data_IF_419761527973
#
_entry.id   IF_419761527973
#
_cell.length_a   1.000
_cell.length_b   1.000
_cell.length_c   1.000
_cell.angle_alpha   90.00
_cell.angle_beta   90.00
_cell.angle_gamma   90.00
#
_symmetry.space_group_name_H-M   'P 1'
#
loop_
_entity.id
_entity.type
_entity.pdbx_description
1 polymer ?
#
# COMPACT_ATOMS: atom_id res chain seq x y z
N UNK A 1 9.64 -44.84 7.73
CA UNK A 1 10.04 -44.05 6.35
C UNK A 1 9.00 -43.33 5.81
N UNK A 2 7.63 -43.13 6.47
CA UNK A 2 6.22 -42.85 5.92
C UNK A 2 6.00 -41.23 6.83
N UNK A 3 6.67 -40.98 7.78
CA UNK A 3 6.77 -39.86 8.36
C UNK A 3 7.43 -38.55 8.39
N UNK A 4 8.19 -38.56 7.39
CA UNK A 4 8.91 -37.52 6.84
C UNK A 4 8.08 -37.04 5.48
N UNK A 5 6.95 -37.49 5.15
CA UNK A 5 6.68 -37.42 3.51
C UNK A 5 5.85 -36.59 4.01
N UNK A 6 4.53 -36.86 4.86
CA UNK A 6 3.91 -36.04 5.35
C UNK A 6 3.83 -35.01 6.03
N UNK A 7 5.05 -34.91 6.76
CA UNK A 7 5.22 -33.48 7.43
C UNK A 7 6.21 -32.63 6.13
N UNK A 8 6.49 -33.10 5.31
CA UNK A 8 7.25 -32.26 4.17
C UNK A 8 6.09 -31.55 3.18
N UNK A 9 4.95 -32.19 3.14
CA UNK A 9 3.83 -32.13 1.53
C UNK A 9 3.13 -31.06 2.82
N UNK A 10 2.91 -31.22 4.39
CA UNK A 10 2.00 -30.05 4.95
C UNK A 10 2.63 -28.58 5.04
N UNK A 11 4.03 -28.79 4.44
CA UNK A 11 4.71 -27.75 3.96
C UNK A 11 4.85 -27.20 2.93
N UNK A 12 4.35 -27.89 1.89
CA UNK A 12 4.15 -27.46 0.64
C UNK A 12 3.07 -27.61 -0.88
N UNK A 13 2.20 -27.00 0.17
CA UNK A 13 0.96 -26.61 0.35
C UNK A 13 1.40 -24.67 0.40
N UNK A 14 1.78 -24.64 -0.97
CA UNK A 14 2.00 -22.99 -0.94
C UNK A 14 1.18 -21.83 -0.83
N UNK A 15 1.02 -21.58 0.37
CA UNK A 15 -0.30 -20.61 0.50
C UNK A 15 0.00 -19.88 -0.27
N UNK A 16 -0.97 -19.54 -0.82
CA UNK A 16 -1.31 -19.11 -2.15
C UNK A 16 -1.71 -17.31 -1.85
N UNK A 17 -1.46 -16.45 -1.93
CA UNK A 17 -1.89 -15.35 -1.93
C UNK A 17 -2.77 -14.88 -2.27
N UNK A 18 -4.20 -14.38 -1.63
CA UNK A 18 -5.15 -14.13 -2.47
C UNK A 18 -5.39 -12.75 -3.56
N UNK A 19 -4.00 -11.83 -2.74
CA UNK A 19 -3.61 -10.68 -3.67
C UNK A 19 -2.46 -10.15 -3.34
N UNK A 20 -2.14 -10.22 -4.53
CA UNK A 20 -0.42 -9.49 -4.62
C UNK A 20 -0.42 -8.29 -5.72
N UNK A 21 0.09 -7.10 -5.06
CA UNK A 21 0.90 -6.12 -5.46
C UNK A 21 2.22 -5.45 -5.01
N UNK A 22 3.00 -4.88 -6.11
CA UNK A 22 4.19 -3.67 -5.75
C UNK A 22 3.53 -2.45 -4.88
N UNK A 23 4.22 -2.32 -4.01
CA UNK A 23 3.96 -1.04 -3.07
C UNK A 23 5.12 -0.36 -2.47
N UNK A 24 5.29 0.87 -2.26
CA UNK A 24 6.11 1.52 -1.38
C UNK A 24 5.20 1.10 -0.03
N UNK A 25 6.20 0.97 1.08
CA UNK A 25 5.82 0.83 2.34
C UNK A 25 6.59 1.62 3.63
N UNK A 26 6.45 2.32 4.67
CA UNK A 26 6.95 3.02 5.68
C UNK A 26 6.41 2.67 6.76
N UNK A 27 7.09 2.62 7.86
CA UNK A 27 6.54 2.12 9.47
C UNK A 27 7.38 3.61 10.41
N UNK A 28 7.82 4.26 9.74
CA UNK A 28 7.93 5.39 9.93
C UNK A 28 7.29 6.84 10.16
N UNK A 29 5.97 6.65 9.52
CA UNK A 29 5.05 7.80 9.57
C UNK A 29 3.36 6.85 9.88
N UNK A 30 2.45 7.75 10.45
CA UNK A 30 1.88 7.61 11.14
C UNK A 30 0.77 8.45 11.18
N UNK A 31 -0.88 8.54 11.24
CA UNK A 31 -1.75 9.54 10.69
C UNK A 31 -2.05 9.55 9.39
N UNK A 32 -2.81 10.95 8.95
CA UNK A 32 -2.99 11.25 7.37
C UNK A 32 -1.92 11.82 6.32
N UNK A 33 -2.06 10.92 5.44
CA UNK A 33 -1.12 11.43 4.63
C UNK A 33 0.11 12.63 4.21
N UNK A 34 1.50 12.73 4.67
CA UNK A 34 2.21 13.82 4.65
C UNK A 34 3.63 13.95 3.57
N UNK A 35 3.76 14.85 2.94
CA UNK A 35 4.92 14.45 2.10
C UNK A 35 6.11 14.48 2.95
N UNK A 36 7.10 13.51 3.06
CA UNK A 36 7.89 13.40 3.78
C UNK A 36 8.96 12.60 2.96
N UNK A 37 10.47 12.91 3.36
CA UNK A 37 11.76 12.45 2.80
C UNK A 37 11.64 10.90 3.28
N UNK A 38 11.04 10.64 4.38
CA UNK A 38 10.77 9.13 4.34
C UNK A 38 10.39 8.03 3.55
N UNK A 39 9.58 9.00 2.19
CA UNK A 39 9.25 8.13 1.30
C UNK A 39 9.36 7.73 0.22
N UNK A 40 11.46 8.70 0.28
CA UNK A 40 12.06 8.29 -0.63
C UNK A 40 13.12 6.96 -0.18
N UNK A 41 13.42 6.79 1.40
CA UNK A 41 13.81 5.84 1.76
C UNK A 41 12.81 4.55 2.03
N UNK A 42 11.66 4.33 1.92
CA UNK A 42 10.66 3.67 2.13
C UNK A 42 11.14 2.42 1.38
N UNK A 43 10.35 0.88 1.87
CA UNK A 43 10.56 -0.09 1.43
C UNK A 43 9.90 -0.02 -0.11
N UNK A 44 10.63 -0.66 -1.09
CA UNK A 44 9.39 -1.13 -2.11
C UNK A 44 9.76 -3.16 -2.38
N UNK A 45 8.43 -3.35 -2.18
CA UNK A 45 8.04 -5.23 -1.91
C UNK A 45 6.83 -5.34 -2.94
N UNK A 46 6.53 -6.56 -2.75
CA UNK A 46 5.14 -7.19 -3.34
C UNK A 46 5.05 -7.15 -1.58
N UNK A 47 3.35 -6.86 -2.00
CA UNK A 47 2.63 -6.89 -0.69
C UNK A 47 1.99 -8.05 -1.48
N UNK A 48 2.10 -8.70 0.00
CA UNK A 48 0.76 -10.34 -0.50
C UNK A 48 -0.05 -10.22 0.86
N UNK A 49 -1.35 -10.29 0.47
CA UNK A 49 -2.44 -10.99 1.24
C UNK A 49 -2.55 -12.08 1.63
N UNK A 50 -2.63 -13.12 2.48
CA UNK A 50 -3.09 -14.51 2.73
C UNK A 50 -4.29 -14.12 3.88
N UNK A 51 -4.84 -15.75 3.90
CA UNK A 51 -5.99 -15.39 4.92
C UNK A 51 -5.62 -15.56 6.57
N UNK A 52 -4.56 -15.34 6.61
CA UNK A 52 -4.24 -15.01 8.04
C UNK A 52 -2.92 -13.84 8.34
N UNK A 53 -2.01 -13.33 7.07
CA UNK A 53 -1.44 -12.05 7.22
C UNK A 53 -1.01 -11.17 5.97
N UNK A 54 -1.02 -10.08 6.32
CA UNK A 54 -0.72 -9.37 5.25
C UNK A 54 1.05 -9.52 5.17
N UNK A 55 2.19 -9.77 4.33
CA UNK A 55 3.30 -9.59 4.18
C UNK A 55 3.84 -8.42 3.53
N UNK A 56 5.04 -7.39 3.54
CA UNK A 56 5.29 -6.79 2.94
C UNK A 56 7.11 -6.97 2.88
N UNK A 57 7.16 -7.81 2.01
CA UNK A 57 8.90 -7.59 1.93
C UNK A 57 9.75 -8.95 3.34
N UNK A 58 9.94 -8.51 3.80
CA UNK A 58 10.19 -9.12 5.04
C UNK A 58 9.22 -8.86 6.66
N UNK A 59 8.36 -8.06 6.41
CA UNK A 59 7.46 -7.65 7.46
C UNK A 59 6.48 -8.73 7.31
N UNK A 60 5.53 -9.43 8.03
CA UNK A 60 4.67 -9.55 8.70
C UNK A 60 3.64 -9.14 9.45
N UNK A 61 2.57 -9.06 9.23
CA UNK A 61 1.54 -8.27 9.59
C UNK A 61 0.40 -9.66 9.94
N UNK A 62 0.39 -9.87 11.47
CA UNK A 62 -1.03 -11.06 11.41
C UNK A 62 -2.14 -10.29 11.09
N UNK A 63 -3.47 -10.45 11.07
CA UNK A 63 -4.53 -9.88 11.00
C UNK A 63 -5.06 -10.18 11.93
N UNK A 64 -4.64 -10.59 12.51
CA UNK A 64 -5.35 -10.80 14.47
C UNK A 64 -4.82 -9.60 15.08
N UNK A 65 -3.58 -9.30 14.80
CA UNK A 65 -3.08 -8.15 15.83
C UNK A 65 -3.43 -6.74 15.13
N UNK A 66 -4.14 -6.69 13.75
CA UNK A 66 -5.03 -5.29 13.09
C UNK A 66 -5.81 -4.92 14.29
N UNK A 67 -5.20 -3.63 15.01
CA UNK A 67 -6.61 -2.93 15.40
C UNK A 67 -7.03 -1.73 14.67
N UNK A 68 -6.92 -1.02 13.51
CA UNK A 68 -6.95 0.10 12.98
C UNK A 68 -6.84 -0.32 11.63
N UNK A 69 -7.54 -0.42 11.05
CA UNK A 69 -6.74 -0.34 9.13
C UNK A 69 -7.65 0.97 8.38
N UNK A 70 -7.14 1.89 7.63
CA UNK A 70 -7.36 3.12 7.03
C UNK A 70 -6.73 3.87 5.73
N UNK A 71 -7.42 3.48 5.00
CA UNK A 71 -7.77 4.01 3.65
C UNK A 71 -7.97 4.87 3.22
N UNK A 72 -7.01 5.81 3.10
CA UNK A 72 -6.57 7.49 2.47
C UNK A 72 -6.84 7.19 0.97
N UNK A 73 -7.59 7.77 0.35
CA UNK A 73 -8.07 7.96 -1.29
C UNK A 73 -8.09 8.99 -1.67
N UNK A 74 -7.34 9.32 -3.16
CA UNK A 74 -7.52 10.63 -3.80
C UNK A 74 -8.82 10.59 -4.35
N UNK A 75 -9.42 11.85 -4.49
CA UNK A 75 -10.89 12.12 -5.85
C UNK A 75 -10.00 12.09 -7.26
N UNK A 76 -11.26 11.60 -7.97
CA UNK A 76 -10.71 11.53 -9.52
C UNK A 76 -10.86 10.49 -9.83
N UNK A 77 -10.43 10.25 -11.37
CA UNK A 77 -10.36 9.45 -12.04
C UNK A 77 -9.15 8.07 -12.01
N UNK A 78 -7.90 9.22 -11.49
CA UNK A 78 -7.19 8.09 -10.94
C UNK A 78 -6.37 8.34 -9.78
N UNK A 79 -7.29 7.45 -8.60
CA UNK A 79 -7.41 6.93 -7.66
C UNK A 79 -5.85 6.75 -7.09
N UNK A 80 -5.41 7.41 -6.51
CA UNK A 80 -4.09 6.97 -5.61
C UNK A 80 -4.67 6.38 -4.18
N UNK A 81 -4.04 5.59 -3.59
CA UNK A 81 -4.52 5.09 -2.04
C UNK A 81 -3.41 5.13 -1.21
N UNK A 82 -3.84 4.80 0.15
CA UNK A 82 -2.39 4.83 0.75
C UNK A 82 -3.46 3.97 2.10
N UNK A 83 -3.09 2.71 1.86
CA UNK A 83 -3.29 1.92 3.40
C UNK A 83 -2.42 2.38 4.46
N UNK A 84 -3.36 2.95 5.57
CA UNK A 84 -2.42 2.60 6.52
C UNK A 84 -2.89 1.18 7.68
N UNK A 85 -2.20 0.46 8.33
CA UNK A 85 -2.39 -0.44 9.36
C UNK A 85 -1.75 -0.37 10.31
N UNK A 86 -2.64 -0.63 11.59
CA UNK A 86 -1.97 -0.06 13.06
C UNK A 86 -2.07 -1.64 13.54
N UNK A 87 -1.00 -1.80 13.98
CA UNK A 87 -0.75 -3.05 15.42
C UNK A 87 -0.55 -2.63 16.35
N UNK A 88 -0.37 -3.71 17.28
CA UNK A 88 -0.11 -2.94 18.82
C UNK A 88 1.85 -2.49 18.89
N UNK A 89 2.63 -3.23 17.64
CA UNK A 89 3.84 -3.38 17.85
C UNK A 89 4.37 -1.86 17.14
N UNK A 90 3.72 -1.26 15.91
CA UNK A 90 3.65 -0.73 14.80
C UNK A 90 2.86 -0.56 14.04
N UNK A 91 2.41 0.98 13.68
CA UNK A 91 1.63 0.93 12.30
C UNK A 91 2.73 1.20 11.14
N UNK A 92 2.31 0.78 10.24
CA UNK A 92 2.72 1.10 8.84
C UNK A 92 1.97 1.73 8.00
N UNK A 93 2.57 2.71 6.71
CA UNK A 93 1.88 3.01 5.69
C UNK A 93 2.15 2.73 4.22
N UNK A 94 1.31 2.19 3.64
CA UNK A 94 1.35 1.04 2.26
C UNK A 94 1.00 1.89 1.65
N UNK A 95 1.98 2.57 -0.02
CA UNK A 95 0.90 3.04 -0.89
C UNK A 95 1.15 1.70 -1.90
N UNK A 96 0.19 1.31 -2.54
CA UNK A 96 -0.40 0.62 -3.57
C UNK A 96 -0.01 1.23 -5.08
N UNK A 97 0.45 0.01 -5.87
CA UNK A 97 0.43 1.14 -7.39
C UNK A 97 -1.01 1.97 -8.02
N UNK A 98 -1.08 2.94 -8.16
CA UNK A 98 -1.92 3.90 -9.04
C UNK A 98 -3.28 2.85 -9.32
N UNK A 99 -4.49 3.13 -8.78
CA UNK A 99 -5.82 2.23 -9.17
C UNK A 99 -6.01 0.78 -8.92
N UNK A 100 -4.68 0.69 -7.93
CA UNK A 100 -5.27 -0.54 -6.78
C UNK A 100 -5.45 -0.60 -5.56
N UNK A 101 -6.88 -1.29 -5.35
CA UNK A 101 -7.63 -1.02 -4.25
C UNK A 101 -7.46 -2.47 -3.37
N UNK A 102 -6.43 -2.42 -2.15
CA UNK A 102 -6.31 -3.27 -1.50
C UNK A 102 -7.43 -3.95 -0.64
N UNK A 103 -8.50 -3.25 -0.24
CA UNK A 103 -9.26 -3.51 0.78
C UNK A 103 -10.27 -4.49 0.24
N UNK A 104 -10.80 -5.02 -0.94
CA UNK A 104 -11.48 -6.27 -1.23
C UNK A 104 -11.02 -7.83 -0.61
N UNK A 105 -9.78 -7.40 -0.60
CA UNK A 105 -8.89 -8.60 0.08
C UNK A 105 -8.54 -8.75 1.20
N UNK A 106 -9.16 -7.58 2.42
CA UNK A 106 -8.78 -7.66 3.29
C UNK A 106 -9.93 -7.94 4.57
N UNK A 107 -9.28 -8.97 5.73
CA UNK A 107 -10.41 -9.57 6.40
C UNK A 107 -11.29 -8.78 7.32
N UNK A 108 -10.67 -7.62 7.65
CA UNK A 108 -11.23 -6.77 8.59
C UNK A 108 -11.51 -5.32 7.83
N UNK A 109 -12.41 -4.76 8.72
CA UNK A 109 -12.74 -3.26 8.32
C UNK A 109 -12.43 -2.59 8.16
N UNK A 110 -12.05 -1.90 7.19
CA UNK A 110 -11.25 -0.45 6.93
C UNK A 110 -11.78 0.49 6.60
N UNK A 111 -11.05 1.68 7.32
CA UNK A 111 -11.85 2.76 7.40
C UNK A 111 -11.62 3.43 6.28
N UNK A 112 -12.70 4.20 5.25
CA UNK A 112 -12.33 5.25 4.19
C UNK A 112 -11.63 6.89 5.06
N UNK A 113 -10.50 7.44 4.61
CA UNK A 113 -10.87 8.83 4.83
C UNK A 113 -10.36 9.91 3.27
N UNK A 114 -10.52 10.53 3.16
CA UNK A 114 -9.98 11.39 2.44
C UNK A 114 -8.68 11.53 2.41
N UNK A 115 -7.70 11.92 0.94
CA UNK A 115 -6.38 12.32 0.86
C UNK A 115 -6.45 13.61 1.32
N UNK A 116 -5.72 14.26 2.27
CA UNK A 116 -5.37 15.17 2.45
C UNK A 116 -5.69 16.39 1.19
N UNK A 117 -6.19 17.68 1.75
CA UNK A 117 -6.73 18.50 0.46
C UNK A 117 -5.07 19.34 0.18
N UNK A 118 -4.58 19.88 0.61
CA UNK A 118 -2.73 20.73 0.70
C UNK A 118 -2.37 19.68 -0.10
N UNK A 119 -2.43 18.18 0.10
CA UNK A 119 -1.39 17.16 -0.76
C UNK A 119 -2.62 16.98 -2.27
N UNK A 120 -3.56 17.01 -2.30
CA UNK A 120 -4.33 16.84 -3.35
C UNK A 120 -4.01 18.04 -4.45
N UNK A 121 -4.07 19.10 -4.18
CA UNK A 121 -3.53 20.34 -4.92
C UNK A 121 -2.08 20.48 -5.13
N UNK A 122 -1.57 20.38 -4.35
CA UNK A 122 -0.19 20.28 -4.86
C UNK A 122 0.54 19.39 -5.88
N UNK A 123 -0.28 18.04 -5.64
CA UNK A 123 -0.70 17.19 -7.08
C UNK A 123 -1.11 17.88 -8.27
N UNK A 124 -1.95 18.73 -8.27
CA UNK A 124 -3.01 18.97 -9.20
C UNK A 124 -1.94 20.17 -9.90
N UNK A 125 -1.02 21.39 -9.21
CA UNK A 125 -0.01 22.36 -9.25
C UNK A 125 0.83 21.42 -10.12
N UNK A 126 1.73 20.24 -9.66
CA UNK A 126 2.75 19.61 -10.70
C UNK A 126 2.36 19.24 -11.95
N UNK A 127 1.45 18.44 -12.27
CA UNK A 127 0.52 18.01 -13.02
C UNK A 127 0.18 19.22 -13.90
N UNK A 128 -0.02 20.32 -13.92
CA UNK A 128 -0.23 21.82 -14.76
C UNK A 128 0.92 21.82 -14.92
N UNK A 129 1.87 21.84 -14.14
CA UNK A 129 3.11 22.35 -14.40
C UNK A 129 3.98 21.61 -16.08
N UNK A 130 3.91 20.40 -15.45
CA UNK A 130 4.35 19.19 -16.09
C UNK A 130 3.80 19.25 -17.83
N UNK A 131 2.07 19.89 -18.15
CA UNK A 131 1.46 19.83 -18.87
C UNK A 131 1.91 21.18 -19.95
N UNK A 132 1.74 22.25 -18.77
CA UNK A 132 2.40 23.48 -19.63
C UNK A 132 3.58 23.38 -20.34
N UNK A 133 4.91 22.84 -19.70
CA UNK A 133 6.40 22.39 -19.85
C UNK A 133 5.96 21.82 -21.57
N UNK A 134 4.99 20.53 -21.47
CA UNK A 134 5.03 19.96 -22.60
C UNK A 134 4.37 20.65 -23.40
N UNK A 135 3.36 21.11 -23.62
CA UNK A 135 2.85 22.26 -24.54
C UNK A 135 3.69 23.05 -24.97
N UNK A 136 5.07 23.77 -24.29
CA UNK A 136 5.74 25.03 -24.37
C UNK A 136 6.65 24.08 -25.24
N UNK A 137 7.47 22.85 -25.15
CA UNK A 137 7.98 22.01 -26.02
C UNK A 137 7.44 21.37 -27.50
N UNK A 138 6.03 21.50 -27.47
CA UNK A 138 5.30 21.25 -28.47
C UNK A 138 5.13 22.82 -29.29
N UNK A 139 5.04 23.61 -28.67
CA UNK A 139 5.02 24.60 -29.72
C UNK A 139 6.73 25.22 -30.20
N UNK A 140 8.02 24.84 -29.75
CA UNK A 140 8.81 24.96 -29.77
C UNK A 140 9.88 24.21 -30.88
N UNK A 141 8.98 22.91 -31.36
CA UNK A 141 9.38 22.60 -32.51
C UNK A 141 8.22 22.65 -33.21
#
# INVERSE_FOLDING_TARGET
MALIVNRVRKNLEMEVPSFAVFVKATDRLSGAPKVSLEWARARRAHMKIFEDRVEIGDWSLPHADVTKATLYRTDGKLKAHLLEIVTPQKTVQINPNTGVDPTPHLPYEVTLAPYPANLQNLRKAFWAVVIAMAAALIFLY
#
